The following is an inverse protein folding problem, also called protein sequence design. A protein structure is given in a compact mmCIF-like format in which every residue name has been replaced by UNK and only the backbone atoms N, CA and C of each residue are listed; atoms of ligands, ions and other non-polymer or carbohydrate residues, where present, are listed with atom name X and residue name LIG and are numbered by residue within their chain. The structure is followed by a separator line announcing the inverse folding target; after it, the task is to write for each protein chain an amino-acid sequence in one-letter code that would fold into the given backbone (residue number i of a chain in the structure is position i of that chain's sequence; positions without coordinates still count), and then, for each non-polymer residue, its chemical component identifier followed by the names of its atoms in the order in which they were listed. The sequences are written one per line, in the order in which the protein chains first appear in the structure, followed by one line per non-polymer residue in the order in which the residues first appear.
data_IF_723415264140
#
_entry.id   IF_723415264140
#
_cell.length_a   1.000
_cell.length_b   1.000
_cell.length_c   1.000
_cell.angle_alpha   90.00
_cell.angle_beta   90.00
_cell.angle_gamma   90.00
#
_symmetry.space_group_name_H-M   'P 1'
#
loop_
_entity.id
_entity.type
_entity.pdbx_description
1 polymer ?
#
# COMPACT_ATOMS: atom_id res chain seq x y z
N UNK A 1 49.26 -12.61 8.95
CA UNK A 1 48.18 -13.38 8.74
C UNK A 1 47.16 -12.39 9.72
N UNK A 2 46.56 -11.60 9.45
CA UNK A 2 45.05 -11.40 7.98
C UNK A 2 44.52 -10.47 7.84
N UNK A 3 45.67 -9.11 7.56
CA UNK A 3 44.64 -7.29 7.71
C UNK A 3 44.73 -7.33 6.23
N UNK A 4 45.03 -7.69 5.29
CA UNK A 4 44.79 -7.63 3.92
C UNK A 4 43.13 -8.58 3.54
N UNK A 5 42.98 -9.67 4.01
CA UNK A 5 41.93 -10.40 3.47
C UNK A 5 40.65 -9.69 4.01
N UNK A 6 40.73 -9.12 4.96
CA UNK A 6 39.46 -8.96 5.41
C UNK A 6 39.16 -7.15 4.99
N UNK A 7 40.04 -6.32 4.52
CA UNK A 7 39.83 -5.07 3.75
C UNK A 7 39.54 -5.50 2.39
N UNK A 8 39.84 -6.55 1.83
CA UNK A 8 39.35 -7.30 0.19
C UNK A 8 37.86 -7.20 0.42
N UNK A 9 37.67 -7.79 1.73
CA UNK A 9 36.12 -8.33 1.62
C UNK A 9 34.82 -6.84 1.81
N UNK A 10 35.61 -6.27 2.40
CA UNK A 10 34.63 -4.78 2.73
C UNK A 10 34.76 -4.18 1.43
N UNK A 11 35.71 -4.50 0.57
CA UNK A 11 35.44 -3.39 -1.03
C UNK A 11 34.46 -4.11 -1.81
N UNK A 12 34.48 -5.70 -1.27
CA UNK A 12 33.40 -6.86 -2.10
C UNK A 12 32.31 -6.23 -1.55
N UNK A 13 31.98 -6.09 -0.31
CA UNK A 13 30.68 -5.77 0.48
C UNK A 13 30.51 -4.57 -0.45
N UNK A 14 31.05 -3.54 0.06
CA UNK A 14 30.77 -1.78 -0.43
C UNK A 14 30.44 -2.08 -1.80
N UNK A 15 31.09 -2.47 -2.72
CA UNK A 15 30.95 -2.30 -4.25
C UNK A 15 29.22 -3.22 -4.60
N UNK A 16 29.33 -3.94 -3.95
CA UNK A 16 27.78 -5.01 -3.80
C UNK A 16 26.54 -4.21 -3.36
N UNK A 17 27.03 -3.24 -1.97
CA UNK A 17 26.17 -2.52 -1.75
C UNK A 17 25.75 -1.39 -3.04
N UNK A 18 26.89 -0.78 -3.19
CA UNK A 18 26.36 0.24 -4.32
C UNK A 18 25.74 -0.38 -5.77
N UNK A 19 26.21 -1.30 -6.02
CA UNK A 19 25.86 -2.02 -7.52
C UNK A 19 24.20 -2.10 -6.93
N UNK A 20 23.56 -2.62 -5.41
CA UNK A 20 22.53 -2.84 -5.37
C UNK A 20 21.84 -1.66 -5.18
N UNK A 21 22.12 -0.38 -4.89
CA UNK A 21 21.78 1.07 -4.82
C UNK A 21 21.16 1.56 -6.25
N UNK A 22 22.20 1.02 -7.44
CA UNK A 22 21.84 1.60 -8.35
C UNK A 22 20.75 0.83 -9.26
N UNK A 23 20.78 -0.65 -8.58
CA UNK A 23 19.30 -1.30 -9.14
C UNK A 23 17.96 -0.97 -8.69
N UNK A 24 18.41 0.22 -7.54
CA UNK A 24 16.86 0.21 -6.99
C UNK A 24 16.45 2.10 -6.95
N UNK A 25 17.25 2.77 -7.99
CA UNK A 25 16.72 3.79 -8.11
C UNK A 25 15.29 4.14 -8.59
N UNK A 26 14.96 5.10 -8.00
CA UNK A 26 13.49 5.51 -8.05
C UNK A 26 13.27 5.29 -9.39
N UNK A 27 13.46 6.65 -10.77
CA UNK A 27 13.51 6.35 -11.79
C UNK A 27 13.86 5.05 -12.74
N UNK A 28 12.90 4.25 -13.51
CA UNK A 28 13.50 2.98 -14.31
C UNK A 28 14.60 3.49 -15.25
N UNK A 29 14.83 4.81 -15.53
CA UNK A 29 16.12 5.49 -16.76
C UNK A 29 17.21 5.40 -15.81
N UNK A 30 16.97 5.50 -14.46
CA UNK A 30 18.70 5.39 -13.53
C UNK A 30 19.03 4.12 -13.16
N UNK A 31 18.44 2.69 -13.34
CA UNK A 31 18.86 1.77 -13.09
C UNK A 31 19.35 0.96 -14.21
N UNK A 32 20.49 0.49 -13.19
CA UNK A 32 21.32 -0.24 -14.47
C UNK A 32 20.92 -1.29 -15.24
N UNK A 33 21.02 -1.60 -16.22
CA UNK A 33 20.49 -3.23 -17.00
C UNK A 33 21.16 -4.11 -16.19
N UNK A 34 20.35 -5.80 -16.80
CA UNK A 34 21.15 -6.62 -16.17
C UNK A 34 22.61 -7.09 -16.80
N UNK A 35 22.67 -6.12 -17.78
CA UNK A 35 23.96 -6.88 -18.42
C UNK A 35 25.27 -5.95 -17.83
N UNK A 36 24.86 -4.52 -17.77
CA UNK A 36 25.85 -3.72 -17.13
C UNK A 36 25.79 -4.68 -15.81
N UNK A 37 24.74 -4.78 -14.76
CA UNK A 37 24.99 -5.08 -13.29
C UNK A 37 26.35 -6.66 -13.17
N UNK A 38 26.19 -7.41 -14.52
CA UNK A 38 26.66 -8.39 -14.37
C UNK A 38 28.42 -8.42 -14.53
N UNK A 39 28.92 -7.28 -15.60
CA UNK A 39 30.39 -6.47 -15.88
C UNK A 39 30.33 -5.62 -14.35
N UNK A 40 29.53 -5.27 -13.65
CA UNK A 40 29.89 -4.89 -12.24
C UNK A 40 30.17 -5.39 -11.35
N UNK A 41 29.40 -6.79 -11.52
CA UNK A 41 29.98 -7.90 -10.77
C UNK A 41 31.45 -8.65 -10.59
N UNK A 42 31.15 -8.75 -12.14
CA UNK A 42 32.54 -9.84 -12.92
C UNK A 42 33.63 -8.89 -13.09
N UNK A 43 34.06 -7.72 -12.65
CA UNK A 43 35.43 -7.03 -13.30
C UNK A 43 35.95 -5.89 -12.35
N UNK A 44 36.77 -6.43 -11.42
CA UNK A 44 37.31 -5.80 -10.37
C UNK A 44 37.77 -3.94 -10.70
N UNK A 45 37.83 -3.63 -11.97
CA UNK A 45 38.18 -2.49 -12.22
C UNK A 45 36.98 -1.12 -12.94
N UNK A 46 35.76 -2.16 -12.48
CA UNK A 46 35.02 -1.01 -13.51
C UNK A 46 34.05 -0.25 -12.79
N UNK A 47 34.56 0.97 -13.48
CA UNK A 47 34.00 2.44 -12.65
C UNK A 47 32.44 2.30 -12.14
N UNK A 48 32.53 2.48 -10.75
CA UNK A 48 30.91 2.63 -10.84
C UNK A 48 30.18 3.87 -10.62
N UNK A 49 29.17 4.13 -11.15
CA UNK A 49 28.54 5.53 -11.01
C UNK A 49 28.06 5.21 -9.42
N UNK A 50 28.24 6.84 -8.68
CA UNK A 50 27.35 6.36 -7.38
C UNK A 50 25.99 6.77 -7.94
N UNK A 51 24.88 6.16 -6.99
CA UNK A 51 23.66 5.75 -7.15
C UNK A 51 23.12 7.56 -6.75
N UNK A 52 22.31 8.16 -7.41
CA UNK A 52 21.45 9.48 -7.01
C UNK A 52 20.35 8.75 -6.19
N UNK A 53 20.27 9.99 -5.35
CA UNK A 53 18.87 10.44 -3.94
C UNK A 53 18.25 9.12 -3.84
N UNK A 54 17.95 8.18 -3.07
CA UNK A 54 16.60 7.15 -3.31
C UNK A 54 15.43 8.76 -3.29
N UNK A 55 14.24 7.73 -4.24
CA UNK A 55 12.96 8.20 -4.77
C UNK A 55 12.39 8.72 -3.79
N UNK A 56 11.30 9.42 -3.50
CA UNK A 56 9.95 9.50 -2.85
C UNK A 56 9.20 10.28 -4.02
N UNK A 57 8.07 9.50 -4.29
CA UNK A 57 7.35 9.93 -5.47
C UNK A 57 6.33 10.24 -4.36
N UNK A 58 6.27 12.15 -5.04
CA UNK A 58 5.22 12.90 -5.11
C UNK A 58 4.19 12.61 -5.86
N UNK A 59 3.01 11.96 -4.82
CA UNK A 59 1.79 12.03 -5.88
C UNK A 59 1.18 13.19 -6.54
N UNK A 60 1.12 13.35 -7.93
CA UNK A 60 0.64 14.85 -8.22
C UNK A 60 -1.11 14.81 -8.04
N UNK A 61 -1.39 15.42 -7.71
CA UNK A 61 -2.80 15.53 -7.71
C UNK A 61 -3.14 15.88 -9.09
N UNK A 62 -4.34 14.62 -9.32
CA UNK A 62 -5.39 15.67 -11.14
C UNK A 62 -5.32 16.91 -11.50
N UNK A 63 -4.98 17.84 -11.18
CA UNK A 63 -5.16 19.16 -11.57
C UNK A 63 -3.37 19.68 -11.27
N UNK A 64 -3.15 19.54 -11.97
CA UNK A 64 -2.00 21.26 -13.06
C UNK A 64 -1.87 20.37 -14.83
N UNK A 65 -2.53 21.35 -15.37
CA UNK A 65 -2.15 21.20 -17.22
C UNK A 65 -1.02 22.01 -17.27
N UNK A 66 0.17 21.16 -17.39
CA UNK A 66 0.98 22.24 -19.35
C UNK A 66 1.39 20.85 -19.34
N UNK A 67 1.77 20.81 -20.63
CA UNK A 67 1.98 20.32 -21.55
C UNK A 67 3.88 20.39 -22.11
N UNK A 68 4.34 19.66 -22.85
CA UNK A 68 5.05 19.93 -24.09
C UNK A 68 5.68 18.69 -24.71
N UNK A 69 5.75 18.11 -25.84
CA UNK A 69 5.79 17.19 -26.75
C UNK A 69 7.38 16.72 -26.96
N UNK A 70 7.64 15.44 -26.93
CA UNK A 70 9.05 15.32 -27.49
C UNK A 70 8.99 13.63 -27.97
N UNK A 71 8.60 14.28 -29.39
CA UNK A 71 8.97 12.77 -30.83
C UNK A 71 9.93 12.22 -31.16
N UNK A 72 10.05 10.89 -31.26
CA UNK A 72 10.50 10.22 -31.25
C UNK A 72 11.31 8.78 -30.56
N UNK A 73 11.33 7.50 -31.01
CA UNK A 73 11.74 6.25 -31.60
C UNK A 73 13.01 5.76 -30.84
N UNK A 74 13.28 5.07 -30.33
CA UNK A 74 13.82 3.27 -30.39
C UNK A 74 13.75 2.42 -29.47
N UNK A 75 14.17 1.49 -29.92
CA UNK A 75 14.44 0.03 -29.06
C UNK A 75 13.65 -0.66 -28.62
N UNK A 76 13.10 -1.84 -28.29
CA UNK A 76 12.71 -3.11 -27.90
C UNK A 76 13.52 -3.31 -26.58
N UNK A 77 13.91 -2.71 -25.37
CA UNK A 77 14.81 -2.71 -24.16
C UNK A 77 13.69 -2.39 -23.19
N UNK A 78 13.41 -3.67 -22.24
CA UNK A 78 12.24 -3.64 -21.43
C UNK A 78 12.74 -2.50 -20.26
N UNK A 79 12.41 -1.63 -20.11
CA UNK A 79 12.82 -0.44 -19.31
C UNK A 79 11.74 -1.13 -18.73
N UNK A 80 11.45 -2.04 -17.20
CA UNK A 80 10.78 -2.38 -16.10
C UNK A 80 9.93 -0.49 -15.15
N UNK A 81 8.79 -0.32 -16.16
CA UNK A 81 8.03 1.21 -15.35
C UNK A 81 7.62 1.13 -14.13
N UNK A 82 7.51 -0.14 -13.31
CA UNK A 82 6.87 -0.57 -12.51
C UNK A 82 7.74 0.14 -11.32
N UNK A 83 7.30 0.22 -10.16
CA UNK A 83 8.00 1.10 -8.77
C UNK A 83 7.29 0.80 -8.02
N UNK A 84 7.73 0.88 -6.37
CA UNK A 84 7.09 0.71 -5.22
C UNK A 84 7.37 1.86 -4.44
N UNK A 85 6.66 2.44 -3.63
CA UNK A 85 6.67 3.59 -3.48
C UNK A 85 5.75 4.18 -2.15
N UNK A 86 6.25 4.64 -1.19
CA UNK A 86 5.75 4.92 0.72
C UNK A 86 5.17 6.42 -0.19
N UNK A 87 3.69 6.38 0.20
CA UNK A 87 3.43 7.81 0.40
C UNK A 87 3.04 8.31 1.34
N UNK A 88 3.65 9.04 2.57
CA UNK A 88 2.84 9.71 3.52
C UNK A 88 1.72 10.81 2.96
N UNK A 89 1.02 10.49 3.30
CA UNK A 89 -0.50 11.12 3.69
C UNK A 89 -0.74 11.37 5.51
N UNK A 90 -0.14 12.79 5.68
CA UNK A 90 -0.80 12.89 7.45
C UNK A 90 -0.39 11.81 8.40
N UNK A 91 0.63 11.31 8.95
CA UNK A 91 1.06 10.59 9.91
C UNK A 91 0.27 8.49 9.39
N UNK A 92 -0.41 8.37 8.35
CA UNK A 92 -1.00 7.09 8.30
C UNK A 92 -0.58 6.47 7.04
N UNK A 93 1.00 5.89 6.79
CA UNK A 93 1.40 6.26 5.53
C UNK A 93 1.07 4.27 5.09
N UNK A 94 1.18 4.57 3.40
CA UNK A 94 0.85 3.28 2.90
C UNK A 94 1.74 2.86 1.86
N UNK A 95 1.35 1.73 1.51
CA UNK A 95 2.62 1.71 0.51
C UNK A 95 1.79 1.45 -1.16
N UNK A 96 2.32 1.88 -2.54
CA UNK A 96 1.17 1.69 -3.76
C UNK A 96 2.40 1.49 -4.65
N UNK A 97 2.07 0.59 -5.31
CA UNK A 97 2.65 0.15 -6.70
C UNK A 97 2.06 1.03 -8.06
N UNK A 98 3.30 1.35 -8.34
CA UNK A 98 3.19 2.16 -9.74
C UNK A 98 3.45 1.49 -10.79
N UNK A 99 2.34 1.74 -11.69
CA UNK A 99 2.95 2.16 -12.97
C UNK A 99 3.31 3.17 -14.24
N UNK A 100 4.38 3.55 -13.94
CA UNK A 100 4.89 4.97 -14.48
C UNK A 100 4.28 5.90 -13.38
N UNK A 101 3.19 6.99 -14.02
CA UNK A 101 2.97 8.09 -12.82
C UNK A 101 1.38 7.60 -12.47
N UNK A 102 1.10 6.26 -13.16
CA UNK A 102 -0.62 5.24 -12.26
C UNK A 102 -0.58 4.74 -11.05
N UNK A 103 -1.15 4.63 -10.28
CA UNK A 103 -1.34 4.18 -9.32
C UNK A 103 -1.58 2.85 -9.33
N UNK A 104 -1.52 1.52 -9.67
CA UNK A 104 -1.58 -0.13 -9.95
C UNK A 104 -2.67 -0.67 -8.31
N UNK A 105 -1.99 -0.70 -7.52
CA UNK A 105 -2.25 -1.31 -6.09
C UNK A 105 -1.86 -0.02 -4.99
N UNK A 106 -2.27 -0.62 -4.18
CA UNK A 106 -2.26 0.18 -2.87
C UNK A 106 -2.79 -1.04 -1.59
N UNK A 107 -1.64 -1.33 -0.87
CA UNK A 107 -1.21 -1.54 0.24
C UNK A 107 -2.23 -1.58 1.52
N UNK A 108 -2.93 -0.35 1.42
CA UNK A 108 -3.68 -0.05 3.18
C UNK A 108 -2.47 0.71 4.06
N UNK A 109 -2.82 1.29 4.83
CA UNK A 109 -2.19 1.69 5.91
C UNK A 109 -1.61 0.31 6.55
N UNK A 110 -0.69 0.64 7.79
CA UNK A 110 0.28 -0.52 9.03
C UNK A 110 -1.19 -0.28 9.74
N UNK A 111 -1.37 -2.01 10.41
CA UNK A 111 -2.97 -1.72 11.32
C UNK A 111 -1.91 -1.87 12.45
N UNK A 112 -0.86 -1.95 12.73
CA UNK A 112 -0.05 -2.05 14.25
C UNK A 112 0.53 -3.76 13.90
N UNK A 113 -0.02 -4.48 12.76
CA UNK A 113 0.59 -6.13 12.45
C UNK A 113 1.10 -6.20 11.25
N UNK A 114 0.42 -5.64 10.12
CA UNK A 114 0.61 -5.95 8.71
C UNK A 114 -0.33 -4.64 8.02
N UNK A 115 0.15 -4.51 6.51
CA UNK A 115 -0.35 -3.38 6.07
C UNK A 115 -1.82 -4.18 5.88
N UNK A 116 -2.86 -3.32 6.06
CA UNK A 116 -4.29 -4.12 6.11
C UNK A 116 -4.77 -4.36 4.91
N UNK A 117 -4.40 -4.13 3.56
CA UNK A 117 -4.74 -4.60 2.44
C UNK A 117 -4.09 -5.59 1.90
N UNK A 118 -3.36 -6.52 2.49
CA UNK A 118 -2.61 -7.87 3.03
C UNK A 118 -2.64 -8.78 4.06
N UNK A 119 -4.13 -9.13 4.20
CA UNK A 119 -4.95 -10.11 5.53
C UNK A 119 -3.45 -11.41 5.52
N UNK A 120 -3.18 -11.75 4.40
CA UNK A 120 -2.81 -12.95 4.12
C UNK A 120 -1.36 -13.16 5.22
N UNK A 121 -0.80 -12.18 5.76
CA UNK A 121 0.65 -12.08 6.16
C UNK A 121 0.31 -12.32 7.59
N UNK A 122 -0.12 -13.81 7.37
CA UNK A 122 0.32 -14.44 9.02
C UNK A 122 1.53 -14.32 10.11
N UNK A 123 1.62 -14.10 11.04
CA UNK A 123 2.50 -14.30 11.87
C UNK A 123 3.15 -15.59 11.77
N UNK A 124 4.49 -15.76 11.58
CA UNK A 124 5.05 -17.01 11.19
C UNK A 124 6.60 -16.62 12.53
N UNK A 125 6.74 -17.50 12.89
CA UNK A 125 7.46 -17.67 14.10
C UNK A 125 8.90 -17.08 13.54
N UNK A 126 8.93 -17.54 12.57
CA UNK A 126 10.59 -16.98 11.99
C UNK A 126 10.74 -15.86 10.87
N UNK A 127 9.74 -15.02 11.06
CA UNK A 127 9.45 -13.58 10.15
C UNK A 127 8.91 -12.68 11.40
N UNK A 128 10.09 -11.35 11.90
CA UNK A 128 9.74 -10.73 12.54
C UNK A 128 9.63 -9.22 11.55
N UNK A 129 8.07 -9.09 11.37
CA UNK A 129 7.97 -7.48 10.65
C UNK A 129 7.95 -5.74 11.51
N UNK A 130 8.77 -5.13 11.19
CA UNK A 130 8.69 -3.52 12.08
C UNK A 130 8.57 -2.80 10.40
N UNK A 131 7.52 -1.89 11.30
CA UNK A 131 7.09 -0.86 10.78
C UNK A 131 7.42 0.48 11.70
N UNK A 132 7.97 1.53 11.03
CA UNK A 132 7.88 2.50 11.83
C UNK A 132 8.01 3.70 11.07
N UNK A 133 7.02 4.84 11.64
CA UNK A 133 6.92 6.03 11.01
C UNK A 133 7.27 7.52 12.20
N UNK A 134 8.46 7.97 11.60
CA UNK A 134 8.42 9.26 12.25
C UNK A 134 8.32 10.33 11.31
N UNK A 135 8.32 11.35 12.17
CA UNK A 135 8.23 12.75 11.54
C UNK A 135 9.68 12.98 10.28
N UNK A 136 10.17 12.14 10.31
CA UNK A 136 11.64 12.00 9.73
C UNK A 136 12.20 11.00 8.78
N UNK A 137 11.30 9.77 9.27
CA UNK A 137 11.29 8.43 8.59
C UNK A 137 10.32 7.66 8.87
N UNK A 138 9.91 7.15 7.31
CA UNK A 138 9.10 5.67 7.24
C UNK A 138 9.72 4.33 6.99
N UNK A 139 10.06 3.69 7.91
CA UNK A 139 11.08 2.51 7.25
C UNK A 139 9.47 1.63 7.35
N UNK A 140 9.93 0.65 6.31
CA UNK A 140 9.36 -0.90 6.83
C UNK A 140 10.87 -1.74 6.88
N UNK A 141 10.55 -2.77 7.60
CA UNK A 141 11.46 -3.87 7.34
C UNK A 141 11.34 -4.86 8.65
N UNK A 142 11.91 -6.10 8.14
CA UNK A 142 11.62 -7.53 8.53
C UNK A 142 12.81 -8.33 9.13
N UNK A 143 13.00 -8.90 9.63
CA UNK A 143 14.17 -10.00 10.47
C UNK A 143 13.43 -11.40 10.51
N UNK A 144 14.54 -12.20 10.36
CA UNK A 144 14.67 -13.67 10.14
C UNK A 144 15.09 -14.53 12.00
N UNK A 145 14.24 -14.54 12.20
CA UNK A 145 14.75 -15.52 13.87
C UNK A 145 15.39 -16.28 13.73
N UNK A 146 14.83 -17.38 12.96
CA UNK A 146 15.85 -18.90 12.57
C UNK A 146 16.91 -18.72 11.62
N UNK A 147 17.53 -19.09 11.99
CA UNK A 147 18.70 -19.95 10.81
C UNK A 147 18.27 -20.60 9.93
N UNK A 148 19.08 -20.75 8.82
CA UNK A 148 19.04 -21.38 7.47
C UNK A 148 17.40 -21.13 7.01
N UNK A 149 16.70 -20.07 7.61
CA UNK A 149 15.74 -19.66 6.64
C UNK A 149 16.17 -18.17 5.83
N UNK A 150 15.39 -18.56 4.74
CA UNK A 150 15.59 -17.56 3.53
C UNK A 150 14.14 -16.73 2.74
N UNK A 151 14.04 -15.39 3.32
CA UNK A 151 12.74 -14.82 3.29
C UNK A 151 12.84 -13.83 2.09
N UNK A 152 12.71 -13.52 1.30
CA UNK A 152 12.48 -12.18 0.03
C UNK A 152 11.63 -11.40 -0.29
N UNK A 153 11.45 -10.17 -0.37
CA UNK A 153 10.38 -9.21 -0.84
C UNK A 153 10.46 -8.84 -1.84
N UNK A 154 9.97 -9.25 -3.21
CA UNK A 154 10.41 -9.09 -4.53
C UNK A 154 8.95 -8.25 -4.99
N UNK A 155 9.31 -7.18 -5.58
CA UNK A 155 8.04 -6.76 -6.75
C UNK A 155 8.93 -7.26 -7.90
N UNK A 156 7.85 -7.69 -9.20
CA UNK A 156 7.98 -8.49 -10.43
C UNK A 156 8.04 -7.35 -11.37
N UNK A 157 8.64 -7.48 -12.39
CA UNK A 157 8.50 -6.36 -13.90
C UNK A 157 7.17 -6.67 -14.17
N UNK A 158 5.97 -7.40 -13.71
CA UNK A 158 4.67 -7.22 -14.20
C UNK A 158 3.72 -6.68 -12.88
N UNK A 159 4.57 -6.06 -11.70
CA UNK A 159 3.92 -4.94 -10.87
C UNK A 159 3.39 -6.24 -9.38
N UNK A 160 3.54 -7.63 -9.75
CA UNK A 160 3.25 -8.15 -8.50
C UNK A 160 4.62 -8.00 -7.34
N UNK A 161 3.80 -7.83 -6.03
CA UNK A 161 4.63 -7.58 -4.86
C UNK A 161 4.50 -8.55 -4.55
N UNK A 162 5.44 -9.57 -4.21
CA UNK A 162 5.14 -10.96 -3.45
C UNK A 162 6.35 -11.45 -2.27
N UNK A 163 6.22 -12.17 -1.24
CA UNK A 163 6.89 -12.42 -0.31
C UNK A 163 7.14 -14.26 -0.39
N UNK A 164 8.51 -14.72 -0.73
CA UNK A 164 8.92 -15.81 -0.60
C UNK A 164 10.09 -16.08 0.21
N UNK A 165 9.53 -17.28 0.73
CA UNK A 165 10.45 -18.21 2.01
C UNK A 165 10.94 -19.21 0.63
N UNK A 166 12.69 -19.53 1.23
CA UNK A 166 13.50 -20.62 0.65
C UNK A 166 12.87 -22.42 1.40
N UNK A 167 12.54 -22.95 0.28
CA UNK A 167 11.78 -24.31 1.04
C UNK A 167 12.67 -25.77 0.71
N UNK A 168 13.97 -25.75 1.78
CA UNK A 168 14.84 -26.68 1.48
C UNK A 168 14.98 -27.92 0.91
N UNK A 169 13.54 -28.77 1.36
CA UNK A 169 13.15 -30.16 1.00
C UNK A 169 12.53 -30.12 -0.38
N UNK A 170 11.83 -28.87 -0.57
CA UNK A 170 11.46 -28.97 -2.39
C UNK A 170 12.46 -28.18 -2.84
N UNK A 171 13.74 -27.28 -2.59
CA UNK A 171 14.63 -26.86 -3.35
C UNK A 171 13.77 -25.75 -4.02
N UNK A 172 13.35 -24.57 -3.40
CA UNK A 172 12.48 -23.55 -4.15
C UNK A 172 11.81 -22.97 -3.71
N UNK A 173 11.83 -21.58 -3.91
CA UNK A 173 10.68 -20.25 -3.36
C UNK A 173 9.72 -20.83 -3.77
N UNK A 174 9.02 -20.73 -1.95
CA UNK A 174 7.44 -20.75 -2.15
C UNK A 174 6.93 -19.70 -1.67
N UNK A 175 6.03 -19.29 -2.46
CA UNK A 175 5.82 -17.39 -2.32
C UNK A 175 4.65 -18.06 -0.72
N UNK A 176 4.97 -16.76 0.10
CA UNK A 176 3.96 -16.94 1.21
C UNK A 176 2.66 -16.10 1.21
N UNK A 177 2.81 -14.96 0.37
CA UNK A 177 1.92 -14.02 -0.27
C UNK A 177 2.33 -13.28 -1.38
N UNK A 178 1.34 -12.91 -2.28
CA UNK A 178 1.39 -12.15 -3.33
C UNK A 178 0.29 -11.20 -2.95
N UNK A 179 0.22 -10.08 -3.85
CA UNK A 179 -0.46 -9.13 -4.17
C UNK A 179 -0.07 -7.96 -5.61
N UNK A 180 -0.79 -7.87 -6.50
CA UNK A 180 -2.50 -8.08 -5.90
C UNK A 180 -2.88 -9.49 -6.59
N UNK A 181 -4.02 -9.79 -5.96
CA UNK A 181 -4.00 -11.31 -6.58
C UNK A 181 -5.26 -11.93 -7.42
N UNK A 182 -6.41 -10.63 -7.05
CA UNK A 182 -7.80 -10.33 -7.74
C UNK A 182 -8.45 -9.30 -8.58
N UNK A 183 -9.03 -8.93 -8.97
CA UNK A 183 -9.72 -7.91 -9.46
C UNK A 183 -9.90 -6.74 -8.58
N UNK A 184 -10.20 -7.27 -7.35
CA UNK A 184 -10.25 -5.95 -6.34
C UNK A 184 -9.52 -5.65 -5.55
N UNK A 185 -8.16 -6.53 -6.03
CA UNK A 185 -6.89 -5.69 -5.50
C UNK A 185 -6.42 -4.56 -6.71
N UNK A 186 -7.23 -4.11 -7.50
CA UNK A 186 -7.01 -3.48 -8.31
C UNK A 186 -7.11 -1.72 -7.48
N UNK A 187 -6.32 -0.48 -7.44
CA UNK A 187 -6.32 0.51 -7.13
C UNK A 187 -7.84 0.89 -7.51
N UNK A 188 -8.77 1.21 -6.80
CA UNK A 188 -10.22 2.26 -7.22
C UNK A 188 -10.63 1.11 -7.95
N UNK A 189 -10.85 0.02 -7.95
CA UNK A 189 -11.59 -0.65 -8.56
C UNK A 189 -13.58 -0.73 -8.25
N UNK A 190 -13.80 -0.36 -7.43
CA UNK A 190 -15.19 0.16 -7.22
C UNK A 190 -14.86 1.80 -7.13
N UNK A 191 -16.16 2.64 -7.37
CA UNK A 191 -15.83 3.60 -6.92
C UNK A 191 -16.55 4.28 -5.62
N UNK A 192 -16.55 5.87 -5.47
CA UNK A 192 -16.81 6.39 -4.45
C UNK A 192 -17.63 5.79 -3.32
N UNK A 193 -17.50 5.63 -2.05
CA UNK A 193 -18.76 4.99 -0.79
C UNK A 193 -18.75 3.47 -1.44
N UNK A 194 -18.28 2.82 -2.45
CA UNK A 194 -18.45 1.12 -2.76
C UNK A 194 -17.35 0.58 -2.34
N UNK A 195 -17.40 -0.62 -2.00
CA UNK A 195 -16.71 -2.19 -1.39
C UNK A 195 -16.33 -2.87 -2.59
N UNK A 196 -15.24 -3.54 -2.75
CA UNK A 196 -14.97 -4.30 -3.76
C UNK A 196 -15.23 -5.88 -2.84
N UNK A 197 -16.00 -6.93 -3.07
CA UNK A 197 -16.08 -8.45 -2.77
C UNK A 197 -15.95 -9.25 -3.98
N UNK A 198 -15.17 -9.91 -4.01
CA UNK A 198 -14.75 -10.75 -4.71
C UNK A 198 -15.67 -12.08 -4.72
N UNK A 199 -16.37 -11.84 -3.72
CA UNK A 199 -17.47 -13.08 -3.63
C UNK A 199 -18.99 -12.94 -4.03
N UNK A 200 -18.98 -11.86 -4.85
CA UNK A 200 -20.55 -11.21 -5.20
C UNK A 200 -20.05 -10.97 -6.91
N UNK A 201 -21.54 -10.88 -7.40
CA UNK A 201 -21.51 -10.85 -8.95
C UNK A 201 -22.65 -9.69 -8.66
N UNK A 202 -22.52 -8.51 -9.24
CA UNK A 202 -21.34 -7.39 -9.51
C UNK A 202 -20.53 -7.57 -8.14
N UNK A 203 -18.99 -7.30 -8.48
CA UNK A 203 -18.13 -7.69 -7.19
C UNK A 203 -18.11 -6.22 -6.61
N UNK A 204 -19.00 -4.77 -7.07
CA UNK A 204 -18.49 -3.88 -6.35
C UNK A 204 -20.00 -4.00 -5.52
N UNK A 205 -20.17 -3.25 -4.85
CA UNK A 205 -21.36 -3.57 -3.47
C UNK A 205 -21.04 -1.98 -2.61
N UNK A 206 -22.50 -1.36 -3.04
CA UNK A 206 -23.02 -0.35 -2.03
C UNK A 206 -22.57 -0.50 -0.65
N UNK A 207 -21.73 0.68 0.21
CA UNK A 207 -22.01 0.60 1.71
C UNK A 207 -23.41 0.82 2.04
N UNK A 208 -23.94 0.19 3.22
CA UNK A 208 -25.40 0.04 3.92
C UNK A 208 -25.53 1.04 4.41
N UNK A 209 -27.12 1.90 3.70
CA UNK A 209 -27.33 3.13 3.62
C UNK A 209 -26.85 4.19 2.48
N UNK A 210 -26.54 3.64 1.21
CA UNK A 210 -26.28 3.69 0.41
C UNK A 210 -26.54 3.65 -1.08
N UNK A 211 -27.00 4.30 -2.45
CA UNK A 211 -26.78 3.38 -3.93
C UNK A 211 -26.53 4.01 -4.75
N UNK A 212 -26.15 3.04 -5.78
CA UNK A 212 -25.60 3.36 -7.02
C UNK A 212 -25.87 4.72 -7.58
N UNK A 213 -24.80 5.77 -8.29
CA UNK A 213 -24.89 6.98 -8.64
C UNK A 213 -26.09 6.98 -10.14
N UNK A 214 -25.53 5.73 -10.74
CA UNK A 214 -26.59 5.34 -12.00
C UNK A 214 -27.00 4.06 -11.55
N UNK A 215 -28.06 3.85 -12.01
CA UNK A 215 -28.41 2.08 -12.44
C UNK A 215 -27.28 1.21 -13.46
N UNK A 216 -26.62 0.25 -12.22
CA UNK A 216 -25.75 -0.32 -12.81
C UNK A 216 -26.24 -1.68 -14.06
N UNK A 217 -26.93 -0.65 -14.83
CA UNK A 217 -27.22 -1.48 -16.00
C UNK A 217 -26.88 -2.23 -17.15
N UNK A 218 -25.16 -1.86 -17.08
CA UNK A 218 -24.15 -2.13 -18.27
C UNK A 218 -22.64 -2.79 -16.95
N UNK A 219 -22.50 -2.83 -15.99
CA UNK A 219 -21.88 -2.77 -14.81
C UNK A 219 -20.52 -1.58 -15.08
N UNK A 220 -20.94 -0.41 -15.07
CA UNK A 220 -20.54 0.53 -14.82
C UNK A 220 -20.34 1.16 -13.43
N UNK A 221 -19.47 0.07 -12.41
CA UNK A 221 -19.50 -0.01 -11.16
C UNK A 221 -18.13 1.32 -10.83
N UNK A 222 -17.66 2.25 -12.05
CA UNK A 222 -16.89 3.17 -11.09
C UNK A 222 -17.54 4.47 -11.15
N UNK A 223 -18.68 5.00 -11.36
CA UNK A 223 -19.27 5.75 -10.83
C UNK A 223 -19.35 5.84 -9.17
N UNK A 224 -19.92 5.02 -8.63
CA UNK A 224 -19.65 4.75 -7.40
C UNK A 224 -21.09 4.72 -6.60
N UNK A 225 -21.25 4.88 -5.43
CA UNK A 225 -22.71 5.05 -4.52
C UNK A 225 -22.31 6.74 -4.35
N UNK A 226 -23.95 7.12 -3.12
CA UNK A 226 -24.19 7.94 -3.05
C UNK A 226 -25.17 7.68 -1.92
N UNK A 227 -25.30 8.72 -0.53
CA UNK A 227 -25.87 8.39 0.64
C UNK A 227 -27.33 8.36 -0.04
N UNK A 228 -28.13 7.40 0.36
CA UNK A 228 -29.88 7.71 0.33
C UNK A 228 -30.39 9.11 0.84
N UNK A 229 -29.99 9.10 2.02
CA UNK A 229 -30.53 10.14 3.24
C UNK A 229 -29.31 11.15 3.63
N UNK A 230 -29.46 12.47 3.10
CA UNK A 230 -28.47 13.68 3.63
C UNK A 230 -28.47 13.84 5.31
N UNK A 231 -26.97 13.69 5.46
CA UNK A 231 -26.64 13.78 6.99
C UNK A 231 -26.88 15.25 7.56
N UNK A 232 -27.26 14.81 8.86
CA UNK A 232 -27.88 16.57 9.70
C UNK A 232 -26.90 17.34 10.14
N UNK A 233 -26.01 16.33 10.47
CA UNK A 233 -24.94 16.83 11.70
C UNK A 233 -25.79 17.84 12.80
N UNK A 234 -26.73 17.17 13.37
CA UNK A 234 -26.89 18.07 13.98
C UNK A 234 -27.00 16.84 15.53
N UNK A 235 -26.23 16.03 15.66
CA UNK A 235 -25.75 15.44 16.54
C UNK A 235 -26.41 13.75 16.40
N UNK A 236 -27.91 13.48 15.54
CA UNK A 236 -28.51 12.49 15.18
C UNK A 236 -27.63 11.83 14.35
N UNK A 237 -26.82 11.86 13.52
CA UNK A 237 -26.16 10.96 12.78
C UNK A 237 -25.79 9.98 13.45
N UNK A 238 -25.21 8.62 13.21
CA UNK A 238 -24.31 7.17 13.84
C UNK A 238 -23.95 7.01 12.49
N UNK A 239 -23.19 5.47 13.08
CA UNK A 239 -22.25 5.07 12.44
C UNK A 239 -22.80 3.66 12.16
N UNK A 240 -22.68 3.29 10.76
CA UNK A 240 -22.87 1.26 10.32
C UNK A 240 -21.61 0.98 10.39
N UNK A 241 -21.43 -0.14 11.19
CA UNK A 241 -20.00 -1.13 11.27
C UNK A 241 -19.86 -2.22 9.89
N UNK A 242 -19.28 -1.63 9.32
CA UNK A 242 -18.15 -2.52 8.27
C UNK A 242 -16.93 -3.20 8.82
N UNK A 243 -16.96 -4.77 9.24
CA UNK A 243 -16.20 -5.68 9.13
C UNK A 243 -15.57 -6.06 8.03
N UNK A 244 -14.14 -6.63 8.77
CA UNK A 244 -13.24 -6.93 7.53
C UNK A 244 -13.21 -6.15 6.28
N UNK A 245 -12.73 -5.28 6.47
CA UNK A 245 -12.59 -4.03 5.35
C UNK A 245 -10.82 -3.80 5.39
N UNK A 246 -10.90 -3.93 3.94
CA UNK A 246 -9.40 -2.64 3.95
C UNK A 246 -10.47 -1.16 3.98
N UNK A 247 -9.43 -0.36 4.79
CA UNK A 247 -9.63 0.61 5.09
C UNK A 247 -9.17 1.57 3.60
N UNK A 248 -10.19 2.45 3.62
CA UNK A 248 -10.25 3.26 3.09
C UNK A 248 -8.71 4.04 2.03
N UNK A 249 -9.26 4.83 1.28
CA UNK A 249 -7.61 5.47 0.62
C UNK A 249 -7.45 6.88 1.67
N UNK A 250 -6.01 7.05 2.38
CA UNK A 250 -5.70 7.66 3.50
C UNK A 250 -5.47 9.55 3.50
N UNK A 251 -5.57 9.78 2.07
CA UNK A 251 -5.11 10.93 1.21
C UNK A 251 -6.04 12.21 2.41
N UNK A 252 -6.83 12.07 2.50
CA UNK A 252 -7.85 12.94 3.55
C UNK A 252 -8.44 12.17 4.64
N UNK A 253 -7.24 11.78 5.66
CA UNK A 253 -7.36 11.92 6.94
C UNK A 253 -6.85 12.91 7.61
N UNK A 254 -7.44 12.24 8.77
CA UNK A 254 -7.07 13.00 10.57
C UNK A 254 -6.20 11.88 11.15
N UNK A 255 -5.78 11.78 11.98
CA UNK A 255 -4.71 10.62 12.75
C UNK A 255 -4.62 10.94 14.01
N UNK A 256 -5.08 10.44 15.00
CA UNK A 256 -5.05 10.86 16.36
C UNK A 256 -4.55 9.12 16.88
N UNK A 257 -3.57 8.98 17.70
CA UNK A 257 -2.99 7.66 18.53
C UNK A 257 -3.18 7.41 19.67
N UNK A 258 -3.46 8.66 20.20
CA UNK A 258 -3.52 8.96 21.28
C UNK A 258 -5.02 8.30 22.39
N UNK A 259 -6.06 8.58 21.74
CA UNK A 259 -7.14 8.33 22.05
C UNK A 259 -7.85 6.86 21.37
N UNK A 260 -8.80 6.74 22.09
CA UNK A 260 -9.80 5.46 22.38
C UNK A 260 -10.88 5.18 21.21
N UNK A 261 -11.30 4.40 20.71
CA UNK A 261 -12.79 3.96 19.46
C UNK A 261 -13.79 5.59 19.81
N UNK A 262 -14.35 5.18 21.18
CA UNK A 262 -15.33 6.20 21.99
C UNK A 262 -15.03 7.62 21.57
N UNK A 263 -13.97 7.96 22.01
CA UNK A 263 -13.41 9.54 21.80
C UNK A 263 -13.50 9.95 20.79
N UNK A 264 -13.17 8.58 19.43
CA UNK A 264 -13.04 9.02 18.27
C UNK A 264 -14.45 8.86 17.72
N UNK A 265 -15.03 8.10 17.79
CA UNK A 265 -16.58 8.12 17.09
C UNK A 265 -17.92 10.00 17.82
N UNK A 266 -16.94 10.26 18.88
CA UNK A 266 -17.63 11.78 19.42
C UNK A 266 -16.71 12.30 18.80
N UNK A 267 -15.53 12.17 18.44
CA UNK A 267 -14.86 13.84 17.70
C UNK A 267 -15.18 13.57 16.47
N UNK A 268 -15.85 12.54 15.46
CA UNK A 268 -16.16 12.31 14.16
C UNK A 268 -17.41 12.39 14.08
N UNK A 269 -18.34 12.60 14.81
CA UNK A 269 -19.85 13.40 15.26
C UNK A 269 -19.94 14.67 15.28
N UNK A 270 -19.02 15.24 15.91
CA UNK A 270 -18.87 16.76 16.17
C UNK A 270 -18.35 17.52 15.11
N UNK A 271 -17.35 16.90 14.13
CA UNK A 271 -16.85 17.43 12.76
C UNK A 271 -17.44 17.04 11.80
N UNK A 272 -18.38 17.84 11.21
CA UNK A 272 -19.24 17.74 10.47
C UNK A 272 -18.92 17.02 9.30
N UNK A 273 -18.03 17.17 8.45
CA UNK A 273 -16.44 17.16 7.41
C UNK A 273 -16.49 15.39 7.56
N UNK A 274 -16.54 14.68 8.69
CA UNK A 274 -16.38 13.39 9.05
C UNK A 274 -17.08 12.36 8.32
N UNK A 275 -16.85 11.83 7.50
CA UNK A 275 -17.50 10.43 6.78
C UNK A 275 -17.44 9.20 7.13
N UNK A 276 -16.33 8.80 7.72
CA UNK A 276 -15.79 7.65 8.86
C UNK A 276 -15.03 7.85 9.70
N UNK A 277 -14.47 6.45 10.28
CA UNK A 277 -13.45 6.74 11.35
C UNK A 277 -13.53 4.98 11.33
N UNK A 278 -12.19 4.72 11.86
CA UNK A 278 -11.74 3.42 12.52
C UNK A 278 -10.24 3.44 13.92
N UNK A 279 -9.95 2.19 13.79
CA UNK A 279 -8.75 2.84 14.73
C UNK A 279 -7.74 2.87 13.87
N UNK A 280 -6.23 3.23 14.69
CA UNK A 280 -5.29 2.93 13.85
C UNK A 280 -4.17 1.73 14.32
N UNK A 281 -4.41 1.08 15.18
CA UNK A 281 -3.34 -0.36 15.81
C UNK A 281 -4.80 -1.02 15.96
N UNK A 282 -4.72 -2.69 15.66
CA UNK A 282 -5.47 -3.19 15.84
C UNK A 282 -4.92 -3.87 17.02
N UNK A 283 -4.05 -4.10 17.59
CA UNK A 283 -3.48 -4.98 18.54
C UNK A 283 -3.99 -4.31 19.79
N UNK A 284 -4.06 -5.25 20.88
CA UNK A 284 -4.77 -5.18 22.10
C UNK A 284 -6.91 -4.73 22.44
N UNK A 285 -6.90 -5.31 21.40
CA UNK A 285 -8.50 -4.38 20.95
C UNK A 285 -8.30 -3.09 20.34
N UNK A 286 -7.83 -2.97 20.21
CA UNK A 286 -7.68 -1.46 19.27
C UNK A 286 -7.59 -0.44 19.87
N UNK A 287 -6.67 0.21 19.09
CA UNK A 287 -6.15 1.36 19.86
C UNK A 287 -6.01 2.91 18.29
N UNK A 288 -6.01 4.18 18.80
CA UNK A 288 -5.89 5.11 18.40
C UNK A 288 -6.97 5.49 17.40
N UNK A 289 -7.00 6.18 16.30
CA UNK A 289 -8.69 7.04 15.87
C UNK A 289 -7.66 7.61 14.22
N UNK A 290 -8.36 6.98 13.42
CA UNK A 290 -8.06 7.70 11.76
C UNK A 290 -9.97 8.19 11.59
N UNK A 291 -10.10 9.40 10.71
CA UNK A 291 -11.07 10.27 10.48
C UNK A 291 -10.76 10.33 9.19
N UNK A 292 -11.55 9.89 8.41
CA UNK A 292 -11.99 10.53 7.07
C UNK A 292 -13.11 12.04 6.94
N UNK A 293 -12.41 12.40 6.02
CA UNK A 293 -12.94 13.52 5.69
C UNK A 293 -13.42 13.95 4.46
N UNK A 294 -13.21 13.22 3.78
CA UNK A 294 -13.49 12.99 1.60
C UNK A 294 -14.34 12.04 1.65
N UNK A 295 -14.38 11.87 0.08
CA UNK A 295 -15.04 10.77 -0.47
C UNK A 295 -14.05 9.20 -0.41
N UNK A 296 -14.55 8.37 -0.06
CA UNK A 296 -13.50 7.20 0.88
C UNK A 296 -13.55 6.24 -0.52
N UNK A 297 -12.85 6.03 -1.09
CA UNK A 297 -12.18 5.16 -2.64
C UNK A 297 -11.19 3.90 -1.75
N UNK A 298 -11.01 2.73 -2.62
CA UNK A 298 -10.26 2.04 -2.69
C UNK A 298 -10.68 1.13 -1.62
N UNK A 299 -12.25 0.46 -1.53
CA UNK A 299 -12.56 0.22 -0.32
C UNK A 299 -12.58 -1.47 -0.65
N UNK A 300 -12.23 -2.56 0.07
CA UNK A 300 -12.23 -3.80 -0.05
C UNK A 300 -13.21 -4.62 1.02
N UNK A 301 -13.62 -5.40 0.64
CA UNK A 301 -14.22 -6.78 1.79
C UNK A 301 -13.13 -7.68 1.96
N UNK A 302 -12.98 -8.28 2.73
CA UNK A 302 -12.30 -9.72 2.94
C UNK A 302 -13.29 -10.62 3.88
N UNK A 303 -12.88 -11.96 3.69
CA UNK A 303 -14.02 -13.05 3.76
C UNK A 303 -13.03 -13.64 5.37
N UNK A 304 -11.98 -13.27 5.52
CA UNK A 304 -10.84 -13.32 6.93
C UNK A 304 -9.62 -12.33 7.00
N UNK A 305 -9.52 -11.94 8.04
CA UNK A 305 -8.88 -10.40 8.17
C UNK A 305 -9.68 -9.22 8.11
N UNK A 306 -8.75 -8.20 7.80
CA UNK A 306 -9.28 -6.74 7.95
C UNK A 306 -9.08 -6.09 8.89
N UNK A 307 -10.12 -5.10 8.64
CA UNK A 307 -10.63 -4.58 9.99
C UNK A 307 -12.05 -3.70 10.12
N UNK A 308 -12.10 -3.19 10.98
CA UNK A 308 -13.76 -2.67 11.46
C UNK A 308 -13.28 -1.34 10.99
N UNK A 309 -14.62 -0.87 10.06
CA UNK A 309 -14.63 0.68 9.54
C UNK A 309 -16.14 1.32 10.11
N UNK A 310 -16.04 2.14 10.55
CA UNK A 310 -17.34 3.19 11.32
C UNK A 310 -17.59 4.36 10.16
N UNK A 311 -18.56 3.63 9.25
CA UNK A 311 -19.10 5.00 8.32
C UNK A 311 -20.33 5.49 8.88
N UNK A 312 -19.84 6.94 8.41
CA UNK A 312 -21.70 8.13 8.94
C UNK A 312 -22.69 8.48 8.34
N UNK A 313 -23.59 7.76 8.91
CA UNK A 313 -25.16 7.65 8.04
C UNK A 313 -26.03 8.38 8.71
N UNK A 314 -26.98 9.16 8.11
CA UNK A 314 -28.14 9.78 9.02
C UNK A 314 -28.83 8.87 10.06
N UNK A 315 -29.75 9.18 11.04
CA UNK A 315 -30.45 8.42 12.02
C UNK A 315 -31.43 7.28 11.19
N UNK A 316 -32.03 8.00 9.93
CA UNK A 316 -33.10 7.40 9.51
C UNK A 316 -32.90 6.16 8.46
N UNK A 317 -31.32 5.43 8.31
CA UNK A 317 -30.56 4.84 7.56
C UNK A 317 -29.54 3.61 8.42
N UNK A 318 -29.84 4.05 10.05
CA UNK A 318 -29.39 2.81 10.88
C UNK A 318 -29.69 2.08 11.37
N UNK A 319 -31.73 1.68 10.92
CA UNK A 319 -32.15 0.48 11.16
C UNK A 319 -33.25 1.18 12.16
#
# INVERSE_FOLDING_TARGET
MDSSSSALRTHEILRCIQIGLLCVQERAEDRPVMSTVMVMLGSETTAIPQPKRPGFCVGRSLFETESSPSTQRDDDLTVNQITLSVIEARGFPEVYVCNKESIVYRSGPWDGIRFNGIPEVRPVDYLVLNFSATDEEITYSYHITKNNIYSILTLTPTGLLQRSTWVERLQSWRPLWYSPRDICNNYKQCGSYGYCDSNTSPVCNCIHGFKPRKKWDLRDDFDGCVRKTRLSCDGTDGFVRLKNMKLPDTTKTIVDRGIGIEECEARCLKHCNCTAFANTDIRNGGSGCVIWTGDMLDIRYFAEGGQDLYVRLAAADLG
#
